data_IF_994968310532
#
_entry.id   IF_994968310532
#
_cell.length_a   1.000
_cell.length_b   1.000
_cell.length_c   1.000
_cell.angle_alpha   90.00
_cell.angle_beta   90.00
_cell.angle_gamma   90.00
#
_symmetry.space_group_name_H-M   'P 1'
#
loop_
_entity.id
_entity.type
_entity.pdbx_description
1 polymer ?
#
# COMPACT_ATOMS: atom_id res chain seq x y z
N UNK A 1 -21.09 -16.00 17.51
CA UNK A 1 -19.89 -16.95 17.83
C UNK A 1 -19.62 -16.40 19.35
N UNK A 2 -19.89 -17.48 20.14
CA UNK A 2 -19.76 -17.06 21.72
C UNK A 2 -17.75 -17.56 22.14
N UNK A 3 -17.50 -16.40 22.67
CA UNK A 3 -15.51 -15.87 23.57
C UNK A 3 -15.59 -17.45 23.72
N UNK A 4 -14.57 -17.94 23.30
CA UNK A 4 -13.78 -19.01 23.84
C UNK A 4 -13.20 -19.13 25.04
N UNK A 5 -12.93 -17.82 25.75
CA UNK A 5 -12.22 -17.50 26.87
C UNK A 5 -13.17 -17.62 28.20
N UNK A 6 -14.87 -17.30 27.60
CA UNK A 6 -15.95 -16.94 28.60
C UNK A 6 -15.84 -18.33 28.71
N UNK A 7 -16.22 -19.56 27.60
CA UNK A 7 -16.44 -20.64 28.20
C UNK A 7 -15.42 -21.41 28.92
N UNK A 8 -14.29 -21.23 28.70
CA UNK A 8 -13.16 -21.69 29.56
C UNK A 8 -13.55 -21.08 31.15
N UNK A 9 -13.64 -20.01 31.14
CA UNK A 9 -13.93 -19.42 32.13
C UNK A 9 -15.58 -20.01 33.44
N UNK A 10 -16.38 -20.27 32.52
CA UNK A 10 -17.48 -20.91 32.92
C UNK A 10 -17.36 -22.23 33.26
N UNK A 11 -16.36 -23.16 32.40
CA UNK A 11 -16.15 -24.61 32.78
C UNK A 11 -15.36 -24.73 34.11
N UNK A 12 -14.69 -23.63 34.49
CA UNK A 12 -13.78 -23.32 35.54
C UNK A 12 -12.33 -24.16 35.35
N UNK A 13 -12.37 -24.12 34.45
CA UNK A 13 -10.90 -24.75 33.80
C UNK A 13 -9.80 -23.43 33.85
N UNK A 14 -9.96 -21.84 33.87
CA UNK A 14 -9.14 -20.67 33.90
C UNK A 14 -10.10 -19.61 34.60
N UNK A 15 -9.64 -18.98 35.54
CA UNK A 15 -9.94 -18.45 36.57
C UNK A 15 -10.43 -16.81 36.06
N UNK A 16 -10.79 -15.78 36.28
CA UNK A 16 -11.31 -14.75 35.64
C UNK A 16 -9.52 -13.89 35.62
N UNK A 17 -9.08 -13.82 36.87
CA UNK A 17 -7.69 -13.36 37.08
C UNK A 17 -7.04 -13.73 36.21
N UNK A 18 -6.96 -14.84 35.78
CA UNK A 18 -6.02 -15.67 34.44
C UNK A 18 -6.17 -14.91 33.79
N UNK A 19 -7.39 -14.69 33.43
CA UNK A 19 -7.35 -14.44 31.32
C UNK A 19 -7.55 -12.65 31.91
N UNK A 20 -7.70 -12.33 33.10
CA UNK A 20 -7.07 -10.56 32.66
C UNK A 20 -5.81 -10.37 32.55
N UNK A 21 -5.37 -11.30 33.61
CA UNK A 21 -3.33 -11.21 33.40
C UNK A 21 -2.80 -11.73 32.27
N UNK A 22 -3.11 -12.77 31.50
CA UNK A 22 -3.29 -12.68 30.10
C UNK A 22 -3.53 -11.71 29.00
N UNK A 23 -4.30 -10.98 29.68
CA UNK A 23 -5.15 -10.12 28.67
C UNK A 23 -3.97 -9.08 28.29
N UNK A 24 -3.80 -8.36 29.89
CA UNK A 24 -2.64 -7.31 29.76
C UNK A 24 -1.58 -7.85 29.72
N UNK A 25 -0.87 -8.81 29.89
CA UNK A 25 0.38 -9.32 29.30
C UNK A 25 0.54 -9.00 27.67
N UNK A 26 -0.37 -9.71 26.88
CA UNK A 26 -0.54 -9.35 25.60
C UNK A 26 -0.78 -8.18 25.28
N UNK A 27 -1.56 -7.16 25.70
CA UNK A 27 -1.73 -5.86 25.21
C UNK A 27 -0.19 -4.93 25.84
N UNK A 28 0.75 -4.97 27.23
CA UNK A 28 2.13 -4.77 27.20
C UNK A 28 3.15 -5.21 26.28
N UNK A 29 2.56 -6.69 25.87
CA UNK A 29 3.71 -6.60 24.44
C UNK A 29 3.60 -5.79 23.22
N UNK A 30 2.23 -6.00 22.97
CA UNK A 30 1.90 -5.03 22.03
C UNK A 30 2.05 -3.61 22.07
N UNK A 31 2.11 -2.91 22.88
CA UNK A 31 2.65 -1.68 23.48
C UNK A 31 4.06 -1.51 23.18
N UNK A 32 4.27 -2.23 23.90
CA UNK A 32 6.10 -2.59 24.06
C UNK A 32 6.92 -3.04 22.50
N UNK A 33 6.02 -3.62 21.69
CA UNK A 33 6.50 -3.66 20.58
C UNK A 33 6.48 -2.33 19.19
N UNK A 34 5.45 -1.66 19.85
CA UNK A 34 4.85 -0.76 19.22
C UNK A 34 5.78 0.07 19.20
N UNK A 35 5.78 0.25 20.86
CA UNK A 35 7.26 1.80 21.15
C UNK A 35 8.52 0.80 20.73
N UNK A 36 9.17 -0.03 20.39
CA UNK A 36 10.50 -0.19 19.62
C UNK A 36 10.06 0.55 18.08
N UNK A 37 9.39 0.12 18.02
CA UNK A 37 9.03 0.35 16.18
C UNK A 37 9.17 2.00 16.15
N UNK A 38 8.61 2.89 17.18
CA UNK A 38 8.64 4.15 17.09
C UNK A 38 10.12 4.04 17.32
N UNK A 39 10.44 4.12 18.37
CA UNK A 39 11.91 4.76 18.39
C UNK A 39 13.17 4.32 17.52
N UNK A 40 12.66 3.01 16.96
CA UNK A 40 13.54 2.49 15.64
C UNK A 40 13.16 3.86 14.46
N UNK A 41 12.47 3.57 14.37
CA UNK A 41 11.65 4.76 13.27
C UNK A 41 12.34 6.27 13.27
N UNK A 42 13.00 6.61 14.49
CA UNK A 42 13.06 8.34 15.07
C UNK A 42 14.55 8.33 14.50
N UNK A 43 15.46 7.21 13.84
CA UNK A 43 16.76 7.88 13.46
C UNK A 43 17.17 8.50 12.42
N UNK A 44 18.26 9.45 12.08
CA UNK A 44 18.27 10.65 11.46
C UNK A 44 17.56 10.67 9.77
N UNK A 45 17.86 11.69 9.92
CA UNK A 45 17.17 12.36 8.39
C UNK A 45 17.65 11.70 7.00
N UNK A 46 18.40 10.64 7.08
CA UNK A 46 19.27 9.77 6.07
C UNK A 46 19.01 8.52 5.51
N UNK A 47 18.24 8.10 3.96
CA UNK A 47 17.93 6.66 4.49
C UNK A 47 18.79 6.24 4.19
N UNK A 48 18.81 5.01 5.13
CA UNK A 48 19.58 3.70 4.81
C UNK A 48 19.44 2.93 3.93
N UNK A 49 19.69 2.73 2.62
CA UNK A 49 19.54 2.08 1.79
C UNK A 49 19.85 1.04 1.51
N UNK A 50 20.70 0.35 2.51
CA UNK A 50 21.25 -0.57 2.73
C UNK A 50 19.92 -1.90 3.54
N UNK A 51 19.26 -0.72 5.02
CA UNK A 51 19.07 -1.02 5.77
C UNK A 51 17.51 -1.53 4.76
N UNK A 52 16.78 -0.65 4.09
CA UNK A 52 15.78 -0.90 3.66
C UNK A 52 15.82 -2.14 2.56
N UNK A 53 17.20 -2.40 1.85
CA UNK A 53 17.02 -3.22 0.86
C UNK A 53 17.52 -5.25 1.52
N UNK A 54 18.03 -4.89 2.89
CA UNK A 54 18.17 -6.09 3.53
C UNK A 54 16.46 -6.55 4.49
N UNK A 55 15.42 -5.06 4.71
CA UNK A 55 13.89 -5.79 5.22
C UNK A 55 13.12 -6.53 4.29
N UNK A 56 12.91 -7.29 5.51
CA UNK A 56 11.49 -7.38 4.51
C UNK A 56 10.26 -6.30 3.84
N UNK A 57 9.84 -6.77 2.67
CA UNK A 57 9.08 -5.72 2.30
C UNK A 57 7.84 -4.94 3.04
N UNK A 58 7.12 -5.17 4.29
CA UNK A 58 6.40 -4.94 5.30
C UNK A 58 7.13 -3.66 6.16
N UNK A 59 8.25 -4.34 6.70
CA UNK A 59 9.24 -3.90 7.24
C UNK A 59 9.65 -2.13 6.79
N UNK A 60 10.27 -3.15 5.26
CA UNK A 60 10.74 -1.34 4.35
C UNK A 60 9.58 -0.34 4.45
N UNK A 61 7.76 -0.65 3.98
CA UNK A 61 7.17 0.13 3.97
C UNK A 61 6.55 0.88 5.25
N UNK A 62 6.74 0.04 6.54
CA UNK A 62 7.05 0.91 7.79
C UNK A 62 7.76 1.89 7.74
N UNK A 63 8.87 1.96 7.83
CA UNK A 63 9.98 2.88 7.64
C UNK A 63 10.08 4.01 6.83
N UNK A 64 9.78 3.39 4.91
CA UNK A 64 9.32 4.59 4.19
C UNK A 64 7.82 5.49 4.75
N UNK A 65 7.28 4.91 5.25
CA UNK A 65 5.67 5.64 5.84
C UNK A 65 6.30 6.60 6.58
N UNK A 66 7.50 6.47 7.89
CA UNK A 66 7.77 7.02 8.47
C UNK A 66 8.84 7.97 8.29
N UNK A 67 9.19 8.14 6.82
CA UNK A 67 10.24 9.25 6.18
C UNK A 67 9.69 10.09 5.39
N UNK A 68 8.78 9.60 4.77
CA UNK A 68 7.79 10.47 4.38
C UNK A 68 6.85 10.97 5.11
N UNK A 69 6.36 10.69 6.04
CA UNK A 69 5.66 11.85 7.18
C UNK A 69 6.86 12.93 8.16
N UNK A 70 8.22 12.60 7.54
CA UNK A 70 9.40 13.81 8.62
C UNK A 70 9.55 14.38 7.34
N UNK A 71 9.47 14.01 5.96
CA UNK A 71 10.47 14.78 4.77
C UNK A 71 9.46 15.44 3.64
N UNK A 72 8.48 15.11 3.66
CA UNK A 72 7.22 15.08 2.58
C UNK A 72 7.21 16.84 3.16
N UNK A 73 7.25 17.62 1.56
CA UNK A 73 7.17 18.88 1.47
C UNK A 73 5.50 19.36 1.06
N UNK A 74 4.89 18.39 0.41
CA UNK A 74 3.91 18.81 0.07
C UNK A 74 2.40 18.80 1.09
N UNK A 75 1.14 19.20 1.52
CA UNK A 75 0.35 18.73 2.61
C UNK A 75 0.21 17.48 1.97
N UNK A 76 0.19 16.87 3.93
CA UNK A 76 -0.48 15.88 3.84
C UNK A 76 -2.10 16.21 3.68
N UNK A 77 -3.38 14.89 3.28
CA UNK A 77 -4.47 15.23 3.53
C UNK A 77 -5.15 16.17 4.65
N UNK A 78 -4.56 16.07 5.77
CA UNK A 78 -4.43 17.18 6.91
C UNK A 78 -4.47 18.41 6.65
N UNK A 79 -3.42 19.03 5.77
CA UNK A 79 -3.04 20.14 5.87
C UNK A 79 -3.86 20.65 4.21
N UNK A 80 -5.24 21.78 4.79
CA UNK A 80 -5.26 22.35 3.43
C UNK A 80 -4.36 23.19 3.24
N UNK A 81 -4.07 23.29 1.48
CA UNK A 81 -3.37 23.91 0.63
C UNK A 81 -3.44 25.57 0.77
N UNK A 82 -2.52 26.47 1.16
CA UNK A 82 -2.91 27.68 0.66
C UNK A 82 -3.78 28.17 -0.27
N UNK A 83 -4.23 29.08 -1.00
CA UNK A 83 -5.05 29.85 -2.37
C UNK A 83 -3.91 29.94 -3.08
N UNK A 84 -2.61 30.17 -2.88
CA UNK A 84 -1.65 29.73 -4.10
C UNK A 84 -0.98 28.67 -4.37
N UNK A 85 -1.70 27.71 -3.94
CA UNK A 85 -1.34 26.31 -4.04
C UNK A 85 -1.47 25.97 -5.52
N UNK A 86 -1.25 25.47 -6.20
CA UNK A 86 -0.93 25.28 -7.59
C UNK A 86 -0.93 23.92 -8.42
N UNK A 87 -2.18 23.29 -8.96
CA UNK A 87 -1.65 21.57 -9.26
C UNK A 87 -0.56 21.59 -10.34
N UNK A 88 -0.07 20.19 -9.86
CA UNK A 88 1.29 19.89 -10.40
C UNK A 88 1.08 18.38 -11.36
N UNK A 89 0.79 18.72 -12.07
CA UNK A 89 0.52 17.22 -12.90
C UNK A 89 1.88 16.69 -13.54
N UNK A 90 1.34 15.17 -13.17
CA UNK A 90 2.51 14.32 -13.19
C UNK A 90 2.05 12.73 -14.27
N UNK A 91 2.71 11.69 -14.50
CA UNK A 91 2.51 10.52 -15.07
C UNK A 91 2.51 9.38 -13.89
N UNK A 92 1.82 8.54 -13.10
CA UNK A 92 2.03 7.28 -12.27
C UNK A 92 2.47 6.77 -12.99
N UNK A 93 3.04 5.28 -12.04
CA UNK A 93 3.57 3.84 -13.28
C UNK A 93 2.22 3.14 -14.17
N UNK A 94 1.32 3.42 -13.80
CA UNK A 94 0.07 2.89 -14.79
C UNK A 94 -0.12 3.79 -15.95
N UNK A 95 0.93 5.00 -16.56
CA UNK A 95 0.67 6.13 -17.57
C UNK A 95 -0.54 6.73 -17.31
N UNK A 96 -1.09 6.62 -15.80
CA UNK A 96 -2.41 7.53 -15.65
C UNK A 96 -1.97 9.25 -15.26
N UNK A 97 -2.30 10.83 -15.88
CA UNK A 97 -2.22 11.48 -15.28
C UNK A 97 -2.92 11.83 -13.82
N UNK A 98 -2.03 11.97 -13.13
CA UNK A 98 -2.08 12.48 -11.55
C UNK A 98 -1.62 14.09 -11.35
N UNK A 99 -2.45 14.62 -10.54
CA UNK A 99 -1.84 16.28 -9.69
C UNK A 99 -1.70 15.71 -8.53
N UNK A 100 -0.74 17.22 -7.65
CA UNK A 100 -0.74 17.05 -6.31
C UNK A 100 -0.80 18.69 -6.26
N UNK A 101 -1.87 19.22 -5.79
CA UNK A 101 -1.62 20.73 -5.07
C UNK A 101 -0.70 21.21 -4.46
N UNK A 102 0.41 21.82 -4.94
CA UNK A 102 1.50 22.05 -4.24
C UNK A 102 1.86 23.77 -3.92
N UNK A 103 2.15 23.81 -2.69
CA UNK A 103 2.54 25.47 -2.55
C UNK A 103 3.80 26.24 -3.16
N UNK A 104 3.61 27.13 -3.75
CA UNK A 104 3.92 28.23 -5.04
C UNK A 104 6.20 27.43 -4.77
N UNK A 105 6.74 27.54 -3.21
CA UNK A 105 8.15 26.94 -3.28
C UNK A 105 8.11 25.54 -3.16
N UNK A 106 7.56 24.82 -3.36
CA UNK A 106 7.37 23.24 -3.11
C UNK A 106 7.27 23.20 -4.92
N UNK A 107 6.53 24.23 -5.64
CA UNK A 107 6.41 23.64 -7.35
C UNK A 107 7.54 24.09 -7.96
N UNK A 108 8.29 25.56 -7.34
CA UNK A 108 9.54 25.80 -7.78
C UNK A 108 10.43 25.21 -7.28
N UNK A 109 10.69 24.03 -6.21
CA UNK A 109 11.59 23.16 -5.91
C UNK A 109 11.56 22.12 -6.94
N UNK A 110 10.49 21.34 -6.90
CA UNK A 110 10.19 20.42 -7.98
C UNK A 110 10.53 20.91 -10.03
N UNK A 111 10.30 22.15 -10.39
CA UNK A 111 10.61 22.29 -11.54
C UNK A 111 12.03 22.65 -11.60
N UNK A 112 12.93 22.52 -10.39
CA UNK A 112 14.04 23.48 -10.53
C UNK A 112 15.07 21.65 -10.07
N UNK A 113 14.88 20.35 -9.65
CA UNK A 113 14.90 19.33 -9.67
C UNK A 113 15.88 19.50 -8.17
N UNK A 114 15.32 20.03 -7.30
CA UNK A 114 15.51 20.16 -6.03
C UNK A 114 14.78 19.27 -4.94
N UNK A 115 13.40 19.01 -5.91
CA UNK A 115 13.06 18.09 -4.94
C UNK A 115 12.52 16.87 -6.36
N UNK A 116 11.46 16.00 -5.85
CA UNK A 116 10.72 14.97 -6.31
C UNK A 116 9.88 14.16 -5.86
N UNK A 117 9.01 14.50 -7.34
CA UNK A 117 7.40 13.07 -6.72
C UNK A 117 7.85 11.91 -6.79
N UNK A 118 7.67 11.25 -5.43
CA UNK A 118 8.07 9.64 -5.37
C UNK A 118 6.57 9.04 -4.96
N UNK A 119 6.41 7.82 -5.27
CA UNK A 119 5.50 7.01 -4.64
C UNK A 119 5.71 6.08 -3.55
N UNK A 120 4.87 6.50 -2.25
CA UNK A 120 5.09 5.32 -1.36
C UNK A 120 3.90 4.66 -1.15
N UNK A 121 4.20 3.34 -0.26
CA UNK A 121 3.02 2.74 0.27
C UNK A 121 2.37 3.26 1.57
N UNK A 122 1.33 3.96 1.51
CA UNK A 122 0.35 4.17 2.46
C UNK A 122 -0.25 3.64 3.32
N UNK A 123 -1.37 3.75 3.92
CA UNK A 123 -2.19 3.37 4.97
C UNK A 123 -3.12 2.16 3.90
N UNK A 124 -3.57 3.33 3.10
CA UNK A 124 -4.46 3.35 1.94
C UNK A 124 -4.23 2.73 0.70
N UNK A 125 -2.92 2.25 0.15
CA UNK A 125 -2.33 1.85 -0.74
C UNK A 125 -1.08 2.65 -1.08
N UNK A 126 -0.96 2.50 -2.39
CA UNK A 126 0.11 3.35 -3.29
C UNK A 126 -0.15 4.96 -3.58
N UNK A 127 0.19 5.91 -2.87
CA UNK A 127 0.07 7.48 -2.95
C UNK A 127 1.24 8.18 -3.08
N UNK A 128 1.55 9.74 -3.29
CA UNK A 128 2.22 10.48 -4.34
C UNK A 128 2.65 11.15 -3.41
N UNK A 129 3.93 11.93 -3.36
CA UNK A 129 4.08 12.99 -2.51
C UNK A 129 5.48 13.65 -2.86
N UNK A 130 6.00 15.17 -2.52
CA UNK A 130 7.29 16.00 -2.55
C UNK A 130 7.82 15.06 -1.57
N UNK A 131 8.99 15.19 -1.83
CA UNK A 131 10.37 14.30 -1.30
C UNK A 131 11.59 15.51 -2.26
N UNK A 132 12.59 15.83 -0.84
CA UNK A 132 14.07 16.45 -1.17
C UNK A 132 15.04 15.15 -2.10
N UNK A 133 15.54 16.19 -3.11
CA UNK A 133 15.92 14.99 -3.98
C UNK A 133 16.80 13.95 -3.45
N UNK A 134 17.69 13.69 -2.20
CA UNK A 134 18.58 13.00 -2.19
C UNK A 134 17.40 11.75 -1.62
N UNK A 135 16.63 12.12 -0.62
CA UNK A 135 15.52 11.32 0.15
C UNK A 135 14.48 10.48 -1.44
N UNK A 136 14.49 11.39 -2.31
CA UNK A 136 14.05 10.23 -3.28
C UNK A 136 14.80 9.59 -4.05
N UNK A 137 15.81 9.75 -4.36
CA UNK A 137 16.89 9.13 -4.83
C UNK A 137 17.72 7.90 -4.37
N UNK A 138 17.22 7.89 -2.91
CA UNK A 138 17.55 6.58 -1.80
C UNK A 138 16.24 5.67 -2.18
N UNK A 139 14.78 6.63 -2.20
CA UNK A 139 13.87 5.65 -2.06
C UNK A 139 13.99 4.83 -3.69
N UNK A 140 14.57 5.62 -4.48
CA UNK A 140 14.17 4.95 -6.13
C UNK A 140 15.47 3.52 -6.04
N UNK A 141 16.65 3.95 -5.40
CA UNK A 141 17.83 2.79 -5.31
C UNK A 141 17.16 1.19 -4.78
N UNK A 142 16.13 1.48 -3.97
CA UNK A 142 15.00 0.22 -3.50
C UNK A 142 13.80 0.23 -4.17
N UNK A 143 12.92 1.16 -4.60
CA UNK A 143 12.34 0.82 -5.02
C UNK A 143 11.97 1.74 -6.72
N UNK A 144 12.51 0.83 -8.12
CA UNK A 144 13.23 2.09 -9.08
C UNK A 144 12.13 2.68 -9.72
N UNK A 145 10.59 2.01 -9.53
CA UNK A 145 9.58 2.66 -10.09
C UNK A 145 8.86 3.78 -9.33
N UNK A 146 9.26 3.95 -7.91
CA UNK A 146 8.44 5.04 -7.35
C UNK A 146 8.87 6.57 -7.36
N UNK A 147 10.13 6.56 -8.36
CA UNK A 147 10.18 7.90 -8.56
C UNK A 147 9.74 8.61 -10.31
N UNK A 148 8.61 9.55 -10.02
CA UNK A 148 7.93 10.27 -10.85
C UNK A 148 8.10 10.84 -11.19
N UNK A 149 8.86 11.99 -10.48
CA UNK A 149 9.15 13.12 -11.14
C UNK A 149 10.46 13.71 -10.71
N UNK A 150 11.43 13.91 -11.52
CA UNK A 150 12.82 14.84 -10.95
C UNK A 150 13.34 15.03 -12.51
N UNK A 151 13.44 16.64 -12.75
CA UNK A 151 14.41 17.45 -13.05
C UNK A 151 15.87 16.69 -13.69
N UNK A 152 16.11 16.41 -15.28
CA UNK A 152 17.03 15.94 -15.24
C UNK A 152 17.53 14.36 -15.08
N UNK A 153 16.81 13.81 -14.44
CA UNK A 153 16.94 12.74 -14.37
C UNK A 153 16.34 11.21 -14.63
N UNK A 154 16.85 10.40 -15.84
CA UNK A 154 16.49 9.47 -16.92
C UNK A 154 15.73 8.51 -16.01
N UNK A 155 15.60 8.13 -14.37
CA UNK A 155 15.17 6.62 -14.15
C UNK A 155 14.01 7.54 -13.44
N UNK A 156 13.35 8.69 -13.49
CA UNK A 156 12.07 9.60 -13.49
C UNK A 156 11.29 9.05 -14.28
N UNK A 157 10.27 9.05 -14.16
CA UNK A 157 8.53 8.72 -15.06
C UNK A 157 8.48 7.18 -15.84
N UNK A 158 9.93 6.32 -14.88
CA UNK A 158 9.36 5.36 -15.59
C UNK A 158 8.35 4.69 -15.47
N UNK A 159 7.10 4.48 -16.69
CA UNK A 159 6.14 3.17 -16.48
C UNK A 159 6.66 1.81 -16.51
N UNK A 160 5.33 1.33 -15.29
CA UNK A 160 5.59 -0.47 -15.53
C UNK A 160 5.11 -0.82 -16.99
N UNK A 161 5.78 -1.51 -17.67
CA UNK A 161 5.17 -1.62 -18.96
C UNK A 161 4.79 -3.15 -19.15
N UNK A 162 4.19 -3.50 -17.87
CA UNK A 162 4.05 -4.77 -17.36
C UNK A 162 3.61 -5.47 -18.59
N UNK A 163 4.13 -6.77 -18.73
CA UNK A 163 3.44 -8.06 -20.24
C UNK A 163 1.95 -8.13 -19.05
N UNK A 164 1.33 -7.54 -20.29
CA UNK A 164 -0.14 -8.03 -20.93
C UNK A 164 -0.78 -9.00 -20.41
N UNK A 165 -0.31 -9.80 -19.48
CA UNK A 165 -0.87 -11.43 -19.66
C UNK A 165 -1.94 -10.88 -18.62
N UNK A 166 -3.16 -10.79 -19.11
CA UNK A 166 -4.04 -11.32 -18.68
C UNK A 166 -4.13 -12.90 -17.67
N UNK A 167 -4.87 -13.36 -16.34
CA UNK A 167 -4.39 -14.18 -15.93
C UNK A 167 -3.80 -13.49 -14.30
N UNK A 168 -4.91 -13.23 -13.59
CA UNK A 168 -6.25 -14.63 -12.53
C UNK A 168 -5.40 -14.82 -11.19
N UNK A 169 -6.19 -14.05 -10.24
CA UNK A 169 -6.22 -15.23 -8.88
C UNK A 169 -7.64 -14.22 -8.36
N UNK A 170 -8.46 -15.02 -8.15
CA UNK A 170 -8.94 -15.17 -7.09
C UNK A 170 -10.24 -14.18 -5.96
N UNK A 171 -11.14 -13.58 -6.62
CA UNK A 171 -12.14 -13.66 -5.85
C UNK A 171 -12.85 -15.01 -5.89
N UNK A 172 -12.86 -15.68 -5.08
CA UNK A 172 -13.83 -16.97 -4.42
C UNK A 172 -15.07 -16.40 -4.42
N UNK A 173 -16.33 -16.39 -5.45
CA UNK A 173 -17.57 -16.70 -5.59
C UNK A 173 -18.17 -17.16 -6.01
N UNK A 174 -18.36 -18.67 -5.77
CA UNK A 174 -18.90 -19.81 -6.58
C UNK A 174 -20.36 -19.09 -7.15
N UNK A 175 -20.54 -18.73 -8.13
CA UNK A 175 -21.32 -18.61 -9.09
C UNK A 175 -21.97 -19.83 -9.82
N UNK A 176 -22.61 -20.13 -9.07
CA UNK A 176 -23.26 -21.58 -10.43
C UNK A 176 -24.24 -21.42 -11.33
N UNK A 177 -23.81 -20.94 -12.60
CA UNK A 177 -24.81 -20.49 -13.44
C UNK A 177 -25.17 -21.97 -14.10
N UNK A 178 -26.29 -22.29 -14.30
CA UNK A 178 -26.69 -23.27 -14.78
C UNK A 178 -26.86 -23.69 -16.63
N UNK A 179 -26.40 -24.82 -16.55
CA UNK A 179 -25.81 -25.22 -18.45
C UNK A 179 -27.16 -25.21 -19.12
N UNK A 180 -27.60 -24.24 -20.04
CA UNK A 180 -28.54 -24.41 -20.75
C UNK A 180 -28.12 -25.31 -21.80
N UNK A 181 -28.70 -26.45 -22.20
CA UNK A 181 -29.24 -27.70 -23.04
C UNK A 181 -29.15 -27.49 -24.62
N UNK A 182 -28.22 -27.85 -25.29
CA UNK A 182 -28.65 -27.80 -26.78
C UNK A 182 -30.03 -28.27 -27.04
N UNK A 183 -31.04 -27.99 -27.46
CA UNK A 183 -32.45 -28.67 -27.91
C UNK A 183 -32.42 -30.06 -29.15
N UNK A 184 -32.85 -30.53 -28.77
CA UNK A 184 -32.94 -31.99 -29.65
C UNK A 184 -33.81 -31.34 -31.25
N UNK A 185 -32.82 -31.75 -32.42
CA UNK A 185 -33.68 -31.91 -33.45
C UNK A 185 -34.94 -33.54 -33.97
N UNK A 186 -35.68 -33.31 -34.54
CA UNK A 186 -36.40 -34.77 -34.68
C UNK A 186 -36.52 -35.36 -35.74
N UNK A 187 -36.24 -36.54 -35.72
CA UNK A 187 -36.69 -37.63 -36.54
C UNK A 187 -36.20 -38.34 -37.26
N UNK A 188 -36.33 -39.56 -36.78
CA UNK A 188 -36.80 -40.91 -37.61
C UNK A 188 -37.45 -42.39 -37.33
N UNK A 189 -38.31 -42.95 -37.71
CA UNK A 189 -38.58 -44.25 -37.58
C UNK A 189 -39.12 -45.30 -36.63
N UNK A 190 -39.98 -45.68 -36.21
CA UNK A 190 -40.66 -46.80 -36.05
C UNK A 190 -39.85 -47.94 -36.81
N UNK A 191 -40.29 -49.48 -36.61
CA UNK A 191 -41.64 -49.84 -35.84
C UNK A 191 -41.62 -50.99 -34.57
N UNK A 192 -43.13 -51.25 -34.44
CA UNK A 192 -43.64 -52.58 -34.36
C UNK A 192 -43.75 -53.51 -33.00
N UNK A 193 -45.04 -53.81 -32.50
CA UNK A 193 -45.56 -55.13 -32.07
C UNK A 193 -45.70 -55.00 -30.68
N UNK A 194 -46.48 -55.24 -29.60
CA UNK A 194 -47.55 -55.91 -30.23
C UNK A 194 -49.10 -54.91 -28.95
#
# INVERSE_FOLDING_TARGET
MLDLKAKLAAAGVVTKEQVREAENRERRKREANRNRQRSRNQGSGVVDVRDLQAANRGDAYLRIRSIVAKHRRDADGTLVPSADARPFGFVDASGKLRQLLLEPDVHQSVSEGKAAISAYMSNNGLAHCVLPRAIALDLAKVFPLWLRTLTGHAAAGKIDKGTSSRGDRSSGAAVREPATAPAPEPGSAKPGHD
#
